data_IF_884104142298
#
_entry.id   IF_884104142298
#
_cell.length_a   1.000
_cell.length_b   1.000
_cell.length_c   1.000
_cell.angle_alpha   90.00
_cell.angle_beta   90.00
_cell.angle_gamma   90.00
#
_symmetry.space_group_name_H-M   'P 1'
#
loop_
_entity.id
_entity.type
_entity.pdbx_description
1 polymer ?
#
# COMPACT_ATOMS: atom_id res chain seq x y z
N UNK A 1 46.19 -12.08 11.29
CA UNK A 1 45.00 -12.82 11.13
C UNK A 1 43.83 -12.02 12.13
N UNK A 2 43.11 -11.50 11.62
CA UNK A 2 41.45 -11.05 11.66
C UNK A 2 40.48 -12.35 11.88
N UNK A 3 40.41 -13.06 13.23
CA UNK A 3 39.27 -13.98 13.12
C UNK A 3 38.35 -13.39 13.04
N UNK A 4 37.56 -13.75 11.94
CA UNK A 4 36.06 -13.54 11.26
C UNK A 4 35.08 -14.56 12.09
N UNK A 5 34.74 -14.11 13.65
CA UNK A 5 33.72 -14.70 13.85
C UNK A 5 32.74 -14.51 13.76
N UNK A 6 31.93 -15.60 13.89
CA UNK A 6 30.62 -16.10 12.90
C UNK A 6 29.38 -14.98 13.30
N UNK A 7 29.12 -14.28 12.53
CA UNK A 7 27.95 -13.48 12.73
C UNK A 7 26.93 -13.64 13.77
N UNK A 8 26.47 -13.50 14.46
CA UNK A 8 25.71 -13.69 15.49
C UNK A 8 24.31 -13.13 15.06
N UNK A 9 22.91 -14.16 15.19
CA UNK A 9 22.03 -13.35 14.65
C UNK A 9 21.12 -12.43 15.68
N UNK A 10 20.64 -10.90 15.43
CA UNK A 10 20.19 -10.41 16.07
C UNK A 10 19.11 -10.96 17.09
N UNK A 11 19.55 -10.67 18.24
CA UNK A 11 18.47 -10.46 19.52
C UNK A 11 17.92 -9.52 20.10
N UNK A 12 18.23 -8.18 19.61
CA UNK A 12 17.61 -7.08 20.05
C UNK A 12 15.81 -7.36 20.19
N UNK A 13 14.29 -7.41 20.68
CA UNK A 13 13.33 -7.63 20.77
C UNK A 13 12.67 -7.52 19.51
N UNK A 14 12.91 -5.89 19.14
CA UNK A 14 12.56 -5.05 17.90
C UNK A 14 12.80 -5.73 16.79
N UNK A 15 14.02 -6.39 16.76
CA UNK A 15 14.16 -6.92 15.21
C UNK A 15 14.35 -8.59 15.22
N UNK A 16 13.18 -8.86 15.25
CA UNK A 16 13.09 -10.74 15.06
C UNK A 16 12.98 -11.17 13.58
N UNK A 17 14.27 -11.98 13.66
CA UNK A 17 14.35 -12.88 12.19
C UNK A 17 12.84 -13.58 12.39
N UNK A 18 12.58 -14.05 11.04
CA UNK A 18 11.58 -14.86 10.70
C UNK A 18 9.91 -14.30 10.00
N UNK A 19 9.23 -14.22 10.27
CA UNK A 19 7.99 -13.93 9.14
C UNK A 19 7.14 -12.70 9.84
N UNK A 20 7.19 -12.45 8.77
CA UNK A 20 6.29 -10.75 9.33
C UNK A 20 5.60 -10.18 8.64
N UNK A 21 4.14 -9.66 8.85
CA UNK A 21 2.83 -9.14 8.50
C UNK A 21 2.84 -7.29 8.84
N UNK A 22 2.01 -7.22 7.96
CA UNK A 22 1.60 -5.73 7.63
C UNK A 22 1.20 -4.97 6.43
N UNK A 23 1.24 -3.62 6.66
CA UNK A 23 0.42 -3.08 4.98
C UNK A 23 1.38 -1.69 4.76
N UNK A 24 1.06 -1.23 3.43
CA UNK A 24 1.66 0.17 2.94
C UNK A 24 0.23 0.57 2.52
N UNK A 25 0.24 1.87 2.54
CA UNK A 25 -0.44 2.72 1.91
C UNK A 25 -0.17 3.67 0.82
N UNK A 26 -0.82 3.84 -0.37
CA UNK A 26 -0.35 4.30 -1.34
C UNK A 26 -1.88 5.22 -1.74
N UNK A 27 -1.44 6.51 -1.97
CA UNK A 27 -2.56 7.64 -2.02
C UNK A 27 -3.47 7.54 -3.26
N UNK A 28 -2.41 6.52 -4.45
CA UNK A 28 -3.03 6.28 -5.66
C UNK A 28 -3.84 5.29 -5.64
N UNK A 29 -3.86 4.42 -4.35
CA UNK A 29 -4.79 3.21 -4.96
C UNK A 29 -5.36 3.01 -2.82
N UNK A 30 -6.62 3.46 -2.61
CA UNK A 30 -7.13 3.70 -1.41
C UNK A 30 -7.14 2.33 -0.69
N UNK A 31 -7.07 2.51 0.97
CA UNK A 31 -6.94 1.55 1.51
C UNK A 31 -5.71 1.07 2.23
N UNK A 32 -5.56 -0.09 2.80
CA UNK A 32 -4.44 -0.82 3.39
C UNK A 32 -4.09 -2.25 2.60
N UNK A 33 -3.06 -1.90 1.80
CA UNK A 33 -2.03 -2.92 0.68
C UNK A 33 -1.39 -4.19 2.17
N UNK A 34 -2.35 -4.99 2.52
CA UNK A 34 -1.20 -6.13 2.97
C UNK A 34 0.09 -6.70 2.55
N UNK A 35 0.61 -7.15 3.43
CA UNK A 35 2.21 -7.45 2.56
C UNK A 35 2.70 -8.92 3.64
N UNK A 36 3.29 -9.83 3.12
CA UNK A 36 3.79 -11.02 3.93
C UNK A 36 5.18 -10.77 3.67
N UNK A 37 6.35 -10.98 4.75
CA UNK A 37 7.62 -11.08 4.72
C UNK A 37 8.31 -12.04 5.47
N UNK A 38 9.44 -12.63 4.88
CA UNK A 38 10.45 -13.24 6.25
C UNK A 38 11.73 -12.55 6.06
N UNK A 39 12.18 -12.17 6.88
CA UNK A 39 12.97 -11.10 7.26
C UNK A 39 14.17 -11.90 8.14
N UNK A 40 15.50 -11.29 7.52
CA UNK A 40 16.83 -11.30 8.98
C UNK A 40 17.46 -10.37 8.58
N UNK A 41 17.63 -10.42 10.19
CA UNK A 41 18.74 -9.52 11.05
C UNK A 41 19.66 -9.90 11.58
N UNK A 42 21.05 -9.65 11.33
CA UNK A 42 22.41 -10.27 11.31
C UNK A 42 23.19 -8.86 11.01
N UNK A 43 24.61 -8.81 12.21
CA UNK A 43 24.92 -7.87 11.83
C UNK A 43 24.65 -6.40 10.98
N UNK A 44 23.87 -6.12 11.76
CA UNK A 44 23.24 -4.52 11.20
C UNK A 44 22.42 -4.39 9.83
N UNK A 45 22.42 -5.71 9.18
CA UNK A 45 21.86 -5.90 7.79
C UNK A 45 20.78 -7.06 7.83
N UNK A 46 19.81 -6.37 7.21
CA UNK A 46 18.72 -6.52 7.34
C UNK A 46 18.65 -7.31 5.79
N UNK A 47 18.15 -7.93 5.66
CA UNK A 47 17.62 -9.15 4.50
C UNK A 47 16.33 -9.39 4.25
N UNK A 48 15.58 -10.14 3.17
CA UNK A 48 14.63 -10.38 3.22
C UNK A 48 13.76 -10.91 1.94
N UNK A 49 12.70 -11.78 1.99
CA UNK A 49 11.91 -11.66 0.99
C UNK A 49 10.20 -11.58 0.93
N UNK A 50 9.26 -11.68 0.61
CA UNK A 50 8.38 -11.57 0.46
C UNK A 50 7.34 -11.16 -1.08
N UNK A 51 5.90 -10.74 -0.01
CA UNK A 51 4.74 -10.75 -1.48
C UNK A 51 3.53 -9.64 -0.99
N UNK A 52 2.98 -9.02 -1.84
CA UNK A 52 2.08 -8.10 -1.87
C UNK A 52 1.28 -8.00 -2.83
N UNK A 53 0.52 -7.24 -3.31
CA UNK A 53 -0.50 -7.42 -4.50
C UNK A 53 0.13 -7.22 -5.09
N UNK A 54 1.30 -5.97 -5.64
CA UNK A 54 2.23 -5.95 -6.63
C UNK A 54 2.93 -7.22 -7.24
N UNK A 55 3.61 -8.27 -6.49
CA UNK A 55 4.08 -9.34 -6.70
C UNK A 55 4.90 -9.64 -5.58
N UNK A 56 6.22 -10.42 -5.75
CA UNK A 56 7.08 -10.97 -5.47
C UNK A 56 8.41 -9.65 -5.29
N UNK A 57 8.54 -9.63 -4.31
CA UNK A 57 10.00 -9.17 -4.16
C UNK A 57 11.20 -9.78 -3.28
N UNK A 58 12.59 -8.89 -3.53
CA UNK A 58 13.42 -9.17 -2.31
C UNK A 58 13.82 -8.12 -1.64
N UNK A 59 14.17 -8.42 -0.17
CA UNK A 59 14.60 -6.99 0.31
C UNK A 59 16.30 -6.79 1.00
N UNK A 60 16.90 -6.11 1.14
CA UNK A 60 18.34 -5.96 1.20
C UNK A 60 18.72 -4.37 1.87
N UNK A 61 19.13 -4.28 3.07
CA UNK A 61 19.22 -3.16 3.93
C UNK A 61 19.96 -3.45 5.33
N UNK A 62 19.67 -1.96 6.05
CA UNK A 62 20.54 -2.14 6.94
C UNK A 62 19.64 -1.49 8.24
N UNK A 63 19.71 -1.76 9.53
CA UNK A 63 18.95 -1.52 10.84
C UNK A 63 20.14 -0.40 11.58
N UNK A 64 19.96 -0.22 12.75
CA UNK A 64 20.84 0.24 13.65
C UNK A 64 19.75 0.02 15.15
N UNK A 65 20.43 -0.18 16.16
CA UNK A 65 20.09 -0.37 17.32
C UNK A 65 19.67 0.86 18.35
N UNK A 66 20.55 1.90 18.04
CA UNK A 66 20.92 3.18 19.40
C UNK A 66 19.43 3.59 18.98
N UNK A 67 18.38 3.88 17.93
CA UNK A 67 17.66 4.65 17.49
C UNK A 67 16.45 3.78 17.11
N UNK A 68 16.69 2.42 16.82
CA UNK A 68 16.03 1.50 15.58
C UNK A 68 15.56 2.18 14.53
N UNK A 69 16.26 2.85 13.66
CA UNK A 69 16.20 3.43 12.75
C UNK A 69 16.55 1.72 11.76
N UNK A 70 15.70 1.85 10.60
CA UNK A 70 15.78 0.80 9.39
C UNK A 70 16.00 1.46 8.06
N UNK A 71 16.45 1.28 7.04
CA UNK A 71 16.67 1.99 5.88
C UNK A 71 16.64 0.02 4.83
N UNK A 72 15.67 0.17 4.13
CA UNK A 72 15.88 -0.82 2.48
C UNK A 72 15.43 -0.51 1.44
N UNK A 73 15.61 -1.18 0.51
CA UNK A 73 15.66 -1.50 -0.51
C UNK A 73 14.55 -2.56 -0.91
N UNK A 74 13.38 -2.43 -1.58
CA UNK A 74 12.26 -3.69 -1.88
C UNK A 74 12.31 -3.81 -2.99
N UNK A 75 13.13 -4.64 -3.80
CA UNK A 75 13.15 -5.29 -5.45
C UNK A 75 12.31 -5.96 -5.84
N UNK A 76 11.54 -5.46 -6.53
CA UNK A 76 10.05 -6.67 -7.32
C UNK A 76 10.65 -7.51 -8.12
N UNK A 77 10.94 -8.95 -8.07
CA UNK A 77 11.54 -9.54 -9.32
C UNK A 77 10.90 -9.32 -10.70
N UNK A 78 11.91 -8.47 -11.27
CA UNK A 78 12.13 -8.84 -13.23
C UNK A 78 11.56 -6.72 -13.21
N UNK A 79 11.29 -5.86 -11.60
CA UNK A 79 10.63 -4.71 -12.22
C UNK A 79 11.42 -3.99 -11.31
N UNK A 80 10.51 -2.94 -10.99
CA UNK A 80 11.12 -1.56 -9.88
C UNK A 80 11.33 -1.85 -8.65
N UNK A 81 12.44 -0.98 -8.19
CA UNK A 81 12.32 -1.34 -6.71
C UNK A 81 12.23 0.38 -5.94
N UNK A 82 11.47 0.01 -4.60
CA UNK A 82 11.04 0.89 -3.86
C UNK A 82 11.58 1.30 -2.44
N UNK A 83 12.32 2.68 -2.12
CA UNK A 83 13.37 2.71 -0.86
C UNK A 83 12.35 2.56 0.05
N UNK A 84 12.58 2.12 1.42
CA UNK A 84 11.67 1.89 2.54
C UNK A 84 13.09 2.82 3.59
N UNK A 85 12.26 3.35 4.50
CA UNK A 85 12.95 4.42 5.67
C UNK A 85 12.06 4.20 6.91
N UNK A 86 12.25 3.31 7.82
CA UNK A 86 11.39 3.60 9.14
C UNK A 86 12.07 3.52 10.59
N UNK A 87 11.93 3.14 11.18
CA UNK A 87 12.03 2.94 12.52
C UNK A 87 10.92 2.32 13.59
N UNK A 88 11.97 1.40 14.73
CA UNK A 88 11.18 0.39 15.54
C UNK A 88 10.97 0.71 17.19
N UNK A 89 10.37 1.09 17.76
CA UNK A 89 10.13 1.38 19.00
C UNK A 89 9.46 0.43 19.73
N UNK A 90 9.45 -1.09 19.24
CA UNK A 90 8.88 -2.26 20.46
C UNK A 90 7.23 -2.40 19.27
N UNK A 91 7.09 -1.39 18.94
CA UNK A 91 5.73 -1.99 18.34
C UNK A 91 5.69 -2.19 16.67
N UNK A 92 6.75 -3.17 16.00
CA UNK A 92 6.85 -3.12 14.78
C UNK A 92 7.65 -2.04 13.83
N UNK A 93 7.94 -1.94 12.75
CA UNK A 93 8.56 -0.99 12.38
C UNK A 93 7.69 -0.21 11.16
N UNK A 94 7.60 0.93 11.14
CA UNK A 94 7.08 1.68 10.11
C UNK A 94 7.41 3.13 9.86
N UNK A 95 6.76 3.76 9.19
CA UNK A 95 7.72 4.79 8.36
C UNK A 95 7.14 4.90 7.07
N UNK A 96 7.94 5.34 6.01
CA UNK A 96 7.85 5.53 5.03
C UNK A 96 8.39 5.06 3.53
N UNK A 97 7.57 4.76 2.40
CA UNK A 97 8.29 4.02 1.58
C UNK A 97 8.10 5.03 0.01
N UNK A 98 9.55 4.99 -1.15
CA UNK A 98 9.72 6.06 -1.71
C UNK A 98 10.01 5.59 -2.91
N UNK A 99 8.94 5.78 -4.24
CA UNK A 99 8.95 5.17 -5.17
C UNK A 99 9.85 6.74 -6.28
N UNK A 100 10.78 6.56 -6.72
CA UNK A 100 11.50 7.74 -7.27
C UNK A 100 11.60 7.03 -8.81
N UNK A 101 11.27 8.11 -9.88
CA UNK A 101 11.63 7.69 -11.33
C UNK A 101 12.25 9.29 -11.60
N UNK A 102 12.94 9.69 -12.56
CA UNK A 102 13.85 10.82 -13.09
C UNK A 102 12.68 11.66 -12.95
N UNK A 103 11.53 11.91 -12.91
CA UNK A 103 10.58 12.95 -13.22
C UNK A 103 9.65 12.50 -12.41
N UNK A 104 9.15 11.98 -11.60
CA UNK A 104 8.19 11.77 -10.54
C UNK A 104 8.41 10.93 -9.18
N UNK A 105 7.99 11.58 -8.33
CA UNK A 105 7.92 10.50 -6.89
C UNK A 105 6.69 9.97 -6.19
N UNK A 106 6.71 9.11 -6.22
CA UNK A 106 5.27 8.52 -5.07
C UNK A 106 6.04 8.19 -3.79
N UNK A 107 5.26 8.62 -3.13
CA UNK A 107 5.24 8.25 -1.28
C UNK A 107 4.33 7.38 -0.53
N UNK A 108 4.50 6.66 0.42
CA UNK A 108 3.36 5.98 0.99
C UNK A 108 3.74 6.24 2.48
N UNK A 109 2.79 5.60 3.56
CA UNK A 109 3.40 4.77 4.86
C UNK A 109 3.12 3.58 5.10
N UNK A 110 3.97 2.85 5.88
CA UNK A 110 4.33 1.30 5.87
C UNK A 110 4.00 0.72 7.29
N UNK A 111 3.48 0.31 7.77
CA UNK A 111 3.63 -0.57 8.86
C UNK A 111 3.92 -1.55 8.88
N UNK A 112 4.95 -2.58 9.33
CA UNK A 112 5.01 -3.89 9.64
C UNK A 112 5.39 -4.20 11.09
N UNK A 113 4.98 -5.95 11.02
CA UNK A 113 5.42 -5.91 12.85
C UNK A 113 5.34 -8.08 12.48
N UNK A 114 6.06 -8.19 13.36
CA UNK A 114 6.09 -10.12 13.64
C UNK A 114 5.34 -10.77 13.53
N UNK A 115 4.71 -11.67 13.11
CA UNK A 115 3.30 -12.63 12.83
C UNK A 115 3.28 -13.06 13.97
N UNK A 116 4.22 -13.23 14.71
CA UNK A 116 3.66 -13.70 16.67
C UNK A 116 3.13 -12.33 17.57
N UNK A 117 3.31 -11.41 17.00
CA UNK A 117 2.70 -9.88 17.73
C UNK A 117 1.20 -9.65 17.40
N UNK A 118 0.63 -8.76 18.18
CA UNK A 118 -0.36 -8.68 17.81
C UNK A 118 -0.86 -7.12 17.18
N UNK A 119 -1.39 -7.35 15.68
CA UNK A 119 -2.00 -5.49 15.17
C UNK A 119 -1.62 -4.32 16.28
N UNK A 120 -0.32 -4.15 16.02
CA UNK A 120 -0.33 -2.74 16.61
C UNK A 120 -0.77 -1.55 16.30
N UNK A 121 -1.49 -2.06 15.41
CA UNK A 121 -2.33 -0.51 14.70
C UNK A 121 -3.70 -0.31 15.33
N UNK A 122 -4.29 -1.70 16.05
CA UNK A 122 -5.42 -1.27 16.74
C UNK A 122 -6.61 -1.59 15.67
N UNK A 123 -6.91 -2.17 14.67
CA UNK A 123 -7.94 -2.72 13.79
C UNK A 123 -8.08 -4.11 15.22
N UNK A 124 -8.73 -3.50 15.78
CA UNK A 124 -9.92 -4.92 16.05
C UNK A 124 -10.96 -4.77 15.07
N UNK A 125 -11.22 -5.45 14.06
CA UNK A 125 -12.22 -6.00 13.15
C UNK A 125 -13.52 -4.78 13.74
N UNK A 126 -13.52 -4.40 12.80
CA UNK A 126 -14.97 -3.78 13.10
C UNK A 126 -15.69 -4.44 11.15
N UNK A 127 -16.44 -5.36 11.91
CA UNK A 127 -16.71 -5.71 10.26
C UNK A 127 -17.74 -5.01 9.68
N UNK A 128 -17.81 -3.86 9.25
CA UNK A 128 -18.58 -2.74 8.72
C UNK A 128 -19.22 -3.33 7.85
N UNK A 129 -20.46 -4.10 7.58
CA UNK A 129 -21.67 -4.52 7.10
C UNK A 129 -21.63 -3.92 5.52
N UNK A 130 -21.52 -5.15 4.77
CA UNK A 130 -22.38 -5.16 3.52
C UNK A 130 -22.83 -4.17 3.59
N UNK A 131 -22.38 -3.31 1.88
CA UNK A 131 -23.41 -2.39 1.43
C UNK A 131 -23.73 -3.09 0.15
N UNK A 132 -24.46 -3.87 -0.65
CA UNK A 132 -24.73 -4.34 -1.36
C UNK A 132 -24.74 -2.77 -2.73
N UNK A 133 -24.08 -3.48 -3.86
CA UNK A 133 -23.61 -2.41 -4.64
C UNK A 133 -24.88 -2.81 -5.78
N UNK A 134 -25.67 -1.67 -5.67
CA UNK A 134 -27.05 -1.68 -6.81
C UNK A 134 -26.68 -1.24 -8.16
N UNK A 135 -26.69 -2.43 -8.43
CA UNK A 135 -26.43 -2.80 -9.82
C UNK A 135 -27.42 -2.98 -10.62
N UNK A 136 -28.59 -2.33 -10.87
CA UNK A 136 -29.67 -2.06 -11.28
C UNK A 136 -29.10 -1.79 -12.91
N UNK A 137 -29.64 -3.32 -13.09
CA UNK A 137 -29.14 -3.32 -14.96
C UNK A 137 -29.86 -2.29 -15.76
N UNK A 138 -29.51 -1.50 -16.75
CA UNK A 138 -30.18 -1.43 -17.93
C UNK A 138 -31.03 -2.91 -18.47
N UNK A 139 -31.95 -2.95 -18.64
CA UNK A 139 -32.94 -3.97 -19.99
C UNK A 139 -34.35 -3.20 -19.72
N UNK A 140 -35.45 -2.41 -20.22
CA UNK A 140 -36.57 -2.88 -20.63
C UNK A 140 -36.61 -2.09 -22.14
N UNK A 141 -36.67 -2.88 -23.12
CA UNK A 141 -37.07 -2.52 -24.58
C UNK A 141 -38.44 -2.79 -24.30
N UNK A 142 -39.92 -2.12 -24.53
CA UNK A 142 -41.01 -2.25 -26.14
C UNK A 142 -41.62 -1.32 -25.54
N UNK A 143 -42.38 -1.15 -26.35
CA UNK A 143 -43.24 0.20 -27.58
C UNK A 143 -44.47 0.67 -27.20
N UNK A 144 -44.99 1.49 -27.70
CA UNK A 144 -45.60 1.90 -28.87
C UNK A 144 -47.02 3.36 -28.39
N UNK A 145 -47.19 4.25 -29.62
CA UNK A 145 -47.75 4.83 -29.48
C UNK A 145 -47.52 6.42 -29.12
N UNK A 146 -47.73 7.54 -29.89
CA UNK A 146 -47.94 7.99 -31.39
C UNK A 146 -47.77 9.35 -31.50
N UNK A 147 -47.30 9.43 -33.16
CA UNK A 147 -47.28 10.83 -34.12
C UNK A 147 -47.30 12.15 -33.38
N UNK A 148 -46.73 12.77 -33.78
CA UNK A 148 -46.28 14.17 -34.54
C UNK A 148 -46.75 15.06 -33.67
N UNK A 149 -45.54 16.40 -34.28
CA UNK A 149 -45.10 17.40 -33.96
C UNK A 149 -45.86 18.17 -35.15
N UNK A 150 -45.69 19.87 -35.38
CA UNK A 150 -44.27 20.55 -34.83
C UNK A 150 -44.86 22.05 -34.24
N UNK A 151 -43.54 22.91 -33.82
CA UNK A 151 -43.10 23.83 -33.78
C UNK A 151 -43.95 24.87 -34.52
N UNK A 152 -44.10 26.05 -34.41
CA UNK A 152 -44.81 27.19 -34.46
C UNK A 152 -43.85 28.56 -34.10
N UNK A 153 -43.05 29.68 -34.76
CA UNK A 153 -41.98 30.16 -34.88
C UNK A 153 -42.41 31.43 -34.12
N UNK A 154 -41.50 32.29 -33.12
CA UNK A 154 -42.12 33.80 -32.79
C UNK A 154 -41.99 34.57 -33.76
N UNK A 155 -43.26 35.46 -33.58
CA UNK A 155 -43.74 36.56 -34.82
C UNK A 155 -43.27 37.97 -33.67
N UNK A 156 -42.44 38.71 -34.48
CA UNK A 156 -41.89 40.24 -33.93
C UNK A 156 -43.74 40.69 -34.74
N UNK A 157 -43.41 42.01 -34.17
CA UNK A 157 -44.56 43.20 -34.63
C UNK A 157 -44.16 44.67 -34.23
N UNK A 158 -43.61 45.53 -34.73
CA UNK A 158 -43.36 46.88 -34.95
C UNK A 158 -44.28 47.52 -35.52
N UNK A 159 -44.58 48.67 -35.26
CA UNK A 159 -45.18 49.89 -36.03
C UNK A 159 -46.34 49.48 -35.33
N UNK A 160 -47.69 50.75 -35.30
CA UNK A 160 -47.38 52.48 -35.38
C UNK A 160 -48.84 53.13 -35.36
N UNK A 161 -48.62 54.27 -34.42
CA UNK A 161 -50.09 54.69 -34.73
C UNK A 161 -50.12 55.81 -33.46
#
# INVERSE_FOLDING_TARGET
MSSEQPAAVETDPRFPSGRWLGFFLDARVPGRHEMELDLTFRDEVLTGEGRDIVGEFLIRGRYELKEGHCHWTKQYIGQHSVAYRGFNEGKGIWGTWELGRLTWKVTGGFHIWPEGMADPTGEQLHEEADAPLSFESLDDESPMFGEREPAAVPQTASDDR
#
